data_IF_238718405646
#
_entry.id   IF_238718405646
#
_cell.length_a   1.000
_cell.length_b   1.000
_cell.length_c   1.000
_cell.angle_alpha   90.00
_cell.angle_beta   90.00
_cell.angle_gamma   90.00
#
_symmetry.space_group_name_H-M   'P 1'
#
loop_
_entity.id
_entity.type
_entity.pdbx_description
1 polymer ?
#
# COMPACT_ATOMS: atom_id res chain seq x y z
N UNK A 1 1.93 3.37 -20.39
CA UNK A 1 2.00 4.11 -19.09
C UNK A 1 2.68 3.58 -18.13
N UNK A 2 3.80 4.93 -17.60
CA UNK A 2 5.06 4.56 -16.64
C UNK A 2 3.82 5.21 -15.50
N UNK A 3 3.81 4.33 -14.47
CA UNK A 3 3.53 4.62 -13.23
C UNK A 3 3.84 4.83 -11.81
N UNK A 4 5.24 4.89 -11.53
CA UNK A 4 6.16 5.14 -10.85
C UNK A 4 5.64 3.66 -10.12
N UNK A 5 5.67 4.43 -8.98
CA UNK A 5 5.04 3.44 -7.63
C UNK A 5 3.48 3.98 -7.22
N UNK A 6 2.98 4.13 -8.04
CA UNK A 6 1.56 5.12 -7.83
C UNK A 6 0.52 3.70 -7.61
N UNK A 7 0.62 2.49 -8.11
CA UNK A 7 -0.05 1.11 -7.67
C UNK A 7 0.38 0.33 -6.91
N UNK A 8 1.66 0.95 -6.01
CA UNK A 8 2.61 0.06 -5.15
C UNK A 8 3.68 -0.54 -6.01
N UNK A 9 3.93 -1.65 -5.96
CA UNK A 9 4.84 -2.88 -6.61
C UNK A 9 3.97 -4.12 -6.72
N UNK A 10 4.49 -4.30 -8.12
CA UNK A 10 3.87 -5.90 -8.50
C UNK A 10 4.98 -7.10 -8.48
N UNK A 11 4.62 -8.07 -7.72
CA UNK A 11 5.99 -8.90 -7.50
C UNK A 11 5.32 -10.42 -8.78
N UNK A 12 6.33 -10.02 -9.86
CA UNK A 12 5.82 -11.26 -10.78
C UNK A 12 6.30 -12.75 -10.56
N UNK A 13 6.98 -12.96 -9.57
CA UNK A 13 6.96 -14.27 -9.18
C UNK A 13 5.78 -14.81 -8.18
N UNK A 14 5.01 -14.08 -7.75
CA UNK A 14 3.84 -13.95 -6.75
C UNK A 14 2.75 -13.61 -7.40
N UNK A 15 2.74 -12.91 -8.37
CA UNK A 15 1.59 -11.93 -8.67
C UNK A 15 0.91 -11.63 -7.30
N UNK A 16 1.47 -11.07 -7.07
CA UNK A 16 0.97 -10.22 -5.53
C UNK A 16 1.48 -8.75 -5.81
N UNK A 17 0.56 -8.03 -5.25
CA UNK A 17 1.08 -6.62 -4.88
C UNK A 17 1.05 -5.84 -3.45
N UNK A 18 2.09 -4.89 -3.48
CA UNK A 18 2.49 -4.60 -2.36
C UNK A 18 2.34 -2.97 -2.31
N UNK A 19 2.10 -1.89 -1.06
CA UNK A 19 1.75 -1.22 -1.39
C UNK A 19 2.94 -0.44 -0.94
N UNK A 20 3.21 0.81 -1.80
CA UNK A 20 4.47 1.64 -1.31
C UNK A 20 4.18 2.80 -0.93
N UNK A 21 3.35 2.99 0.47
CA UNK A 21 3.42 4.02 1.06
C UNK A 21 4.53 4.62 2.40
N UNK A 22 5.73 4.68 2.04
CA UNK A 22 6.78 5.06 3.07
C UNK A 22 6.49 6.61 3.36
N UNK A 23 7.22 6.73 4.76
CA UNK A 23 7.43 8.07 5.04
C UNK A 23 8.21 8.54 4.20
N UNK A 24 8.35 10.74 4.96
CA UNK A 24 7.73 11.18 5.53
C UNK A 24 5.96 11.58 5.16
N UNK A 25 5.98 11.31 3.07
CA UNK A 25 4.18 12.01 3.20
C UNK A 25 4.15 11.21 1.87
N UNK A 26 3.29 10.27 2.73
CA UNK A 26 2.51 8.72 2.63
C UNK A 26 0.81 9.80 2.47
N UNK A 27 0.35 10.28 1.28
CA UNK A 27 -0.98 10.70 0.96
C UNK A 27 -2.09 9.63 0.49
N UNK A 28 -2.97 8.81 1.32
CA UNK A 28 -3.39 8.25 0.48
C UNK A 28 -4.99 8.55 -0.38
N UNK A 29 -5.31 9.66 0.16
CA UNK A 29 -6.39 10.36 -1.12
C UNK A 29 -5.37 10.53 -2.58
N UNK A 30 -4.51 11.39 -2.42
CA UNK A 30 -3.81 11.68 -3.45
C UNK A 30 -3.34 10.42 -4.51
N UNK A 31 -2.75 9.04 -3.44
CA UNK A 31 -2.45 7.74 -4.05
C UNK A 31 -3.97 7.22 -5.13
N UNK A 32 -5.09 7.43 -4.41
CA UNK A 32 -5.79 6.25 -5.00
C UNK A 32 -6.31 7.45 -6.44
N UNK A 33 -6.42 9.37 -6.07
CA UNK A 33 -6.82 9.51 -7.15
C UNK A 33 -5.67 9.55 -8.09
N UNK A 34 -4.65 9.10 -7.99
CA UNK A 34 -3.74 9.21 -9.02
C UNK A 34 -3.92 7.83 -9.81
N UNK A 35 -4.54 6.90 -8.72
CA UNK A 35 -4.31 5.65 -9.96
C UNK A 35 -6.03 5.54 -10.57
N UNK A 36 -7.27 6.58 -10.08
CA UNK A 36 -8.30 7.21 -11.15
C UNK A 36 -7.81 7.76 -12.11
N UNK A 37 -6.85 8.83 -11.96
CA UNK A 37 -6.65 9.46 -12.90
C UNK A 37 -5.55 9.08 -14.81
N UNK A 38 -4.52 7.93 -13.70
CA UNK A 38 -4.45 7.11 -14.64
C UNK A 38 -5.10 6.15 -15.15
N UNK A 39 -6.20 5.20 -14.66
CA UNK A 39 -6.98 4.58 -15.36
C UNK A 39 -8.26 5.29 -16.37
N UNK A 40 -8.51 6.40 -16.28
CA UNK A 40 -8.99 7.26 -17.21
C UNK A 40 -7.97 7.38 -18.67
N UNK A 41 -7.32 7.16 -18.77
CA UNK A 41 -6.31 7.41 -19.82
C UNK A 41 -6.17 6.25 -20.56
N UNK A 42 -6.89 5.47 -20.40
CA UNK A 42 -7.15 3.51 -20.78
C UNK A 42 -5.47 3.43 -21.41
N UNK A 43 -4.76 3.20 -20.68
CA UNK A 43 -3.08 2.50 -20.76
C UNK A 43 -4.09 1.07 -21.70
N UNK A 44 -2.85 0.80 -22.69
CA UNK A 44 -2.75 -0.35 -23.00
C UNK A 44 -1.76 -1.50 -22.31
N UNK A 45 -0.84 -0.60 -21.55
CA UNK A 45 0.17 -1.43 -20.80
C UNK A 45 0.43 -0.76 -19.23
N UNK A 46 1.21 -1.20 -17.97
CA UNK A 46 1.81 -0.27 -17.22
C UNK A 46 3.41 -0.75 -17.07
N UNK A 47 4.05 0.49 -16.87
CA UNK A 47 5.48 0.37 -16.75
C UNK A 47 5.37 0.96 -15.07
N UNK A 48 6.01 -0.28 -13.67
CA UNK A 48 6.07 0.35 -12.54
C UNK A 48 8.12 0.28 -12.37
N UNK A 49 7.81 1.01 -11.60
CA UNK A 49 9.51 1.59 -11.14
C UNK A 49 10.24 0.12 -10.84
N UNK A 50 9.55 -0.79 -10.32
CA UNK A 50 10.08 -2.05 -10.10
C UNK A 50 9.35 -3.39 -10.90
N UNK A 51 10.63 -4.36 -11.30
CA UNK A 51 9.86 -5.64 -12.23
C UNK A 51 9.26 -5.37 -13.45
N UNK A 52 8.94 -4.06 -13.96
CA UNK A 52 8.89 -3.99 -15.56
C UNK A 52 7.54 -3.61 -15.64
N UNK A 53 7.00 -4.66 -16.67
CA UNK A 53 5.96 -4.66 -17.23
C UNK A 53 4.73 -5.19 -16.30
N UNK A 54 3.57 -4.52 -16.18
CA UNK A 54 2.27 -5.12 -15.93
C UNK A 54 1.34 -5.24 -17.01
N UNK A 55 1.16 -5.77 -17.72
CA UNK A 55 0.82 -6.55 -18.72
C UNK A 55 -1.04 -6.48 -18.89
N UNK A 56 -2.37 -6.44 -17.45
CA UNK A 56 -3.44 -6.19 -17.89
C UNK A 56 -3.22 -4.46 -16.99
N UNK A 57 -3.47 -3.40 -17.80
CA UNK A 57 -3.67 -2.54 -16.70
C UNK A 57 -4.85 -1.85 -15.64
N UNK A 58 -6.21 -2.97 -16.17
CA UNK A 58 -7.50 -2.88 -15.14
C UNK A 58 -7.23 -3.54 -14.35
N UNK A 59 -6.70 -4.52 -14.16
CA UNK A 59 -6.36 -5.47 -13.11
C UNK A 59 -5.47 -4.45 -12.13
N UNK A 60 -3.82 -4.25 -12.44
CA UNK A 60 -2.99 -3.10 -11.83
C UNK A 60 -3.43 -2.32 -11.57
N UNK A 61 -4.63 -1.56 -11.79
CA UNK A 61 -4.92 -0.42 -10.96
C UNK A 61 -6.02 -0.70 -9.75
N UNK A 62 -6.60 -2.17 -10.34
CA UNK A 62 -7.73 -2.61 -9.53
C UNK A 62 -6.65 -3.20 -7.91
N UNK A 63 -5.97 -3.92 -8.20
CA UNK A 63 -5.51 -4.70 -7.04
C UNK A 63 -4.35 -3.65 -6.35
N UNK A 64 -3.57 -2.57 -7.08
CA UNK A 64 -2.95 -1.49 -6.41
C UNK A 64 -3.85 -0.67 -5.30
N UNK A 65 -4.62 -0.36 -6.09
CA UNK A 65 -5.46 0.65 -4.89
C UNK A 65 -5.93 -0.26 -4.03
N UNK A 66 -6.88 -1.47 -4.59
CA UNK A 66 -7.11 -2.55 -3.30
C UNK A 66 -6.57 -2.34 -2.37
N UNK A 67 -4.93 -2.74 -2.66
CA UNK A 67 -3.82 -3.46 -1.50
C UNK A 67 -3.58 -1.99 -0.48
N UNK A 68 -4.20 -0.61 -1.53
CA UNK A 68 -3.41 0.87 -0.38
C UNK A 68 -4.36 0.78 0.18
N UNK A 69 -5.86 0.63 -0.39
CA UNK A 69 -6.97 0.96 1.22
C UNK A 69 -6.87 0.30 2.28
N UNK A 70 -6.70 -1.46 1.57
CA UNK A 70 -6.95 -2.42 2.28
C UNK A 70 -5.76 -2.41 3.89
N UNK A 71 -4.58 -1.95 3.43
CA UNK A 71 -3.55 -1.86 4.39
C UNK A 71 -3.40 -0.33 5.32
N UNK A 72 -4.39 0.81 4.81
CA UNK A 72 -4.78 1.57 5.15
C UNK A 72 -5.66 1.93 6.31
N UNK A 73 -6.63 0.85 5.55
CA UNK A 73 -7.88 0.83 6.66
C UNK A 73 -7.53 -0.70 8.07
N UNK A 74 -6.05 -1.25 7.71
CA UNK A 74 -5.77 -1.78 9.07
C UNK A 74 -5.11 -1.24 9.71
N UNK A 75 -4.37 -0.03 9.66
CA UNK A 75 -3.98 0.91 10.17
C UNK A 75 -4.89 1.71 11.06
N UNK A 76 -5.78 2.24 10.17
CA UNK A 76 -6.75 3.10 11.01
C UNK A 76 -7.40 2.35 11.95
N UNK A 77 -7.83 1.30 11.87
CA UNK A 77 -8.85 0.68 12.76
C UNK A 77 -7.91 0.11 13.85
N UNK A 78 -6.42 0.01 13.76
CA UNK A 78 -5.45 -0.41 14.97
C UNK A 78 -5.74 0.86 15.37
N UNK A 79 -5.00 1.93 14.98
CA UNK A 79 -5.45 3.20 15.87
C UNK A 79 -6.59 3.60 16.57
N UNK A 80 -7.24 3.70 15.94
CA UNK A 80 -8.75 4.33 16.19
C UNK A 80 -9.10 2.87 17.66
N UNK A 81 -8.76 2.40 17.75
CA UNK A 81 -8.77 0.97 19.23
C UNK A 81 -8.06 1.56 19.97
N UNK A 82 -6.58 1.85 20.08
CA UNK A 82 -5.22 2.31 20.41
C UNK A 82 -4.84 3.24 20.45
N UNK A 83 -4.65 4.17 20.42
CA UNK A 83 -3.95 5.92 19.65
C UNK A 83 -2.50 5.53 20.05
N UNK A 84 -1.95 5.09 21.01
CA UNK A 84 -0.69 4.74 21.48
C UNK A 84 -0.29 3.78 21.03
N UNK A 85 -0.48 2.60 20.16
CA UNK A 85 -0.16 1.75 19.21
C UNK A 85 1.42 2.14 18.64
N UNK A 86 2.66 1.48 19.11
CA UNK A 86 3.54 1.74 18.86
C UNK A 86 4.07 1.13 17.00
N UNK A 87 5.08 1.69 16.42
CA UNK A 87 4.98 0.96 14.82
C UNK A 87 5.09 -0.21 14.79
N UNK A 88 6.23 -1.00 15.47
CA UNK A 88 6.36 -2.54 16.10
C UNK A 88 5.10 -3.47 16.12
N UNK A 89 3.83 -2.84 16.85
CA UNK A 89 2.66 -3.44 16.25
C UNK A 89 2.01 -3.51 15.91
N UNK A 90 1.96 -2.20 14.59
CA UNK A 90 1.24 -1.93 13.01
C UNK A 90 2.00 -2.72 12.01
N UNK A 91 3.81 -2.67 12.67
CA UNK A 91 4.20 -3.61 11.66
C UNK A 91 3.82 -5.34 11.89
N UNK A 92 3.81 -5.42 12.97
CA UNK A 92 3.42 -7.16 12.80
C UNK A 92 1.85 -7.41 12.61
N UNK A 93 1.06 -6.62 12.64
CA UNK A 93 0.18 -6.83 11.84
C UNK A 93 -0.08 -6.75 10.77
N UNK A 94 0.84 -6.13 9.69
CA UNK A 94 0.83 -5.87 8.69
C UNK A 94 1.35 -6.36 7.70
N UNK A 95 2.49 -7.30 8.68
CA UNK A 95 3.15 -8.45 8.44
C UNK A 95 2.56 -9.89 8.45
N UNK A 96 1.10 -9.74 9.30
CA UNK A 96 0.45 -11.28 8.96
C UNK A 96 -0.57 -10.79 8.00
N UNK A 97 -1.25 -9.48 7.82
CA UNK A 97 -2.19 -9.42 6.79
C UNK A 97 -1.31 -9.48 5.68
N UNK A 98 0.11 -9.01 4.90
CA UNK A 98 1.04 -8.94 4.27
C UNK A 98 1.39 -10.88 3.52
N UNK A 99 1.46 -11.59 4.63
CA UNK A 99 1.60 -12.87 4.50
C UNK A 99 -0.20 -13.49 3.74
N UNK A 100 -0.97 -13.40 4.47
CA UNK A 100 -2.09 -13.88 3.97
C UNK A 100 -2.45 -13.49 2.27
N UNK A 101 -2.26 -12.46 2.08
CA UNK A 101 -2.65 -11.72 0.92
C UNK A 101 -1.44 -12.34 -0.07
N UNK A 102 -0.55 -12.59 0.03
CA UNK A 102 0.89 -13.15 -0.05
C UNK A 102 0.55 -14.60 -0.82
N UNK A 103 0.26 -15.35 0.35
CA UNK A 103 -0.22 -16.78 0.45
C UNK A 103 -1.82 -17.16 -0.27
N UNK A 104 -2.66 -16.51 -0.02
CA UNK A 104 -3.70 -16.46 -1.25
C UNK A 104 -3.70 -16.05 -2.49
N UNK A 105 -2.13 -15.11 -3.19
CA UNK A 105 -2.27 -14.42 -4.81
C UNK A 105 -1.68 -15.51 -4.89
N UNK A 106 -0.71 -16.38 -4.54
CA UNK A 106 0.73 -16.87 -4.93
C UNK A 106 0.53 -18.37 -4.98
N UNK A 107 -0.33 -18.69 -3.93
CA UNK A 107 -0.15 -20.29 -3.51
C UNK A 107 1.42 -20.93 -3.03
N UNK A 108 2.37 -19.78 -2.70
CA UNK A 108 3.86 -20.05 -2.59
C UNK A 108 3.87 -19.76 -0.76
N UNK A 109 4.57 -20.29 -0.06
CA UNK A 109 4.73 -19.83 0.92
C UNK A 109 5.18 -18.50 1.22
N UNK A 110 4.80 -17.23 2.25
CA UNK A 110 5.32 -16.03 1.86
C UNK A 110 6.95 -16.07 2.41
N UNK A 111 7.83 -15.19 1.57
CA UNK A 111 8.87 -15.13 1.32
C UNK A 111 9.11 -13.59 1.82
N UNK A 112 9.65 -13.85 3.03
CA UNK A 112 9.62 -11.92 3.56
C UNK A 112 11.04 -11.22 3.23
N UNK A 113 11.89 -12.46 3.23
CA UNK A 113 12.92 -11.91 2.61
C UNK A 113 13.00 -11.19 1.27
N UNK A 114 12.18 -11.88 -0.01
CA UNK A 114 11.74 -11.40 -1.58
C UNK A 114 10.52 -10.65 -1.30
N UNK A 115 9.37 -10.16 -0.23
CA UNK A 115 8.90 -9.84 -0.38
C UNK A 115 8.94 -8.16 0.16
N UNK A 116 10.15 -8.03 0.95
CA UNK A 116 10.86 -6.78 1.23
C UNK A 116 11.95 -6.29 0.38
N UNK A 117 12.26 -6.70 -0.41
CA UNK A 117 13.51 -7.09 -1.39
C UNK A 117 13.28 -5.20 -1.76
N UNK A 118 12.59 -4.39 -1.72
CA UNK A 118 12.42 -3.36 -2.64
C UNK A 118 12.20 -1.92 -0.92
N UNK A 119 11.67 -2.57 -0.62
CA UNK A 119 11.20 -1.67 0.89
C UNK A 119 10.30 -2.45 1.64
N UNK A 120 10.37 -2.10 3.11
CA UNK A 120 9.84 -2.77 3.96
C UNK A 120 8.43 -2.95 4.48
N UNK A 121 7.87 -3.46 5.47
CA UNK A 121 6.63 -3.48 5.60
C UNK A 121 6.75 -2.52 6.42
N UNK A 122 7.58 -2.08 7.36
CA UNK A 122 8.27 -1.38 8.77
C UNK A 122 7.62 0.14 8.22
N UNK A 123 8.37 0.17 6.62
CA UNK A 123 8.01 1.62 5.83
C UNK A 123 6.57 2.31 5.69
N UNK A 124 5.98 0.87 5.09
CA UNK A 124 4.46 0.94 5.26
C UNK A 124 3.72 1.10 6.25
N UNK A 125 4.07 0.63 7.21
CA UNK A 125 3.50 1.11 9.07
C UNK A 125 3.69 2.29 9.30
N UNK A 126 4.89 3.04 9.26
CA UNK A 126 5.53 4.56 9.47
C UNK A 126 4.85 5.55 8.97
N UNK A 127 4.67 5.07 7.48
CA UNK A 127 3.71 5.99 6.68
C UNK A 127 2.80 6.34 6.85
N UNK A 128 1.58 5.29 6.74
CA UNK A 128 0.39 5.22 7.24
C UNK A 128 0.23 5.37 8.93
N UNK A 129 0.58 5.28 9.72
CA UNK A 129 0.58 5.85 11.16
C UNK A 129 0.78 7.18 11.20
N UNK A 130 1.91 7.75 10.75
CA UNK A 130 1.52 8.92 10.08
C UNK A 130 1.07 9.90 9.64
N UNK A 131 0.09 9.39 8.48
CA UNK A 131 -1.12 10.07 7.96
C UNK A 131 -2.02 9.59 8.88
N UNK A 132 -2.38 8.65 9.37
CA UNK A 132 -3.82 8.97 9.81
C UNK A 132 -3.50 10.12 11.42
N UNK A 133 -2.57 9.68 12.25
CA UNK A 133 -2.24 10.84 13.26
C UNK A 133 -2.42 12.56 12.72
N UNK A 134 -1.91 12.85 11.68
CA UNK A 134 -1.55 13.60 11.33
C UNK A 134 -2.78 14.19 10.61
N UNK A 135 -4.04 13.13 10.06
CA UNK A 135 -5.24 13.58 9.36
C UNK A 135 -6.15 13.82 11.10
N UNK A 136 -6.22 13.35 11.53
CA UNK A 136 -6.52 13.59 12.76
C UNK A 136 -7.05 14.57 13.51
N UNK A 137 -5.51 15.05 13.50
CA UNK A 137 -4.58 16.39 14.22
C UNK A 137 -5.83 17.61 14.05
N UNK A 138 -5.55 17.19 11.77
CA UNK A 138 -6.18 18.37 11.47
C UNK A 138 -7.93 18.44 11.60
N UNK A 139 -8.43 16.82 11.55
CA UNK A 139 -9.73 17.32 11.58
C UNK A 139 -10.21 17.76 13.12
N UNK A 140 -9.44 17.52 14.03
CA UNK A 140 -9.94 18.04 15.34
C UNK A 140 -9.14 19.88 15.57
N UNK A 141 -8.44 20.24 14.94
CA UNK A 141 -8.59 21.65 14.85
C UNK A 141 -9.39 22.35 13.89
N UNK A 142 -10.11 21.50 12.46
CA UNK A 142 -10.98 22.37 11.70
C UNK A 142 -12.59 22.24 12.85
N UNK A 143 -12.42 21.29 13.92
CA UNK A 143 -13.65 21.42 14.43
C UNK A 143 -13.82 22.30 16.02
N UNK A 144 -12.50 23.24 16.00
CA UNK A 144 -12.63 23.87 17.19
C UNK A 144 -12.68 25.68 16.66
#
# INVERSE_FOLDING_TARGET
>A
MFTGEAIGSHLPWADCYRPALPPPESDLEAAIESIARMRERRPTRLLASHFGVVADPDEGFARGAERIRAWADTVRARLAREPGTSIDAIERELTVQARTEYESDSGLPFDLGRYDAIGSIRMNAEGLARYWRKRWEREAAAST
#
